data_IF_566046093550
#
_entry.id   IF_566046093550
#
_cell.length_a   1.000
_cell.length_b   1.000
_cell.length_c   1.000
_cell.angle_alpha   90.00
_cell.angle_beta   90.00
_cell.angle_gamma   90.00
#
_symmetry.space_group_name_H-M   'P 1'
#
loop_
_entity.id
_entity.type
_entity.pdbx_description
1 polymer ?
#
# COMPACT_ATOMS: atom_id res chain seq x y z
N UNK A 1 8.82 8.42 12.57
CA UNK A 1 7.39 9.52 12.06
C UNK A 1 7.65 10.11 10.59
N UNK A 2 7.86 10.31 10.04
CA UNK A 2 8.58 10.63 8.29
C UNK A 2 7.72 9.63 7.84
N UNK A 3 7.66 8.35 7.98
CA UNK A 3 7.64 7.23 7.04
C UNK A 3 5.61 7.58 7.23
N UNK A 4 5.11 7.63 8.77
CA UNK A 4 3.69 7.50 8.78
C UNK A 4 3.04 9.10 8.45
N UNK A 5 4.11 10.19 7.78
CA UNK A 5 3.11 11.47 7.10
C UNK A 5 3.24 11.41 5.72
N UNK A 6 4.40 10.24 4.98
CA UNK A 6 4.35 10.26 4.07
C UNK A 6 3.93 9.21 3.23
N UNK A 7 3.12 7.87 4.43
CA UNK A 7 2.18 7.17 4.14
C UNK A 7 0.52 7.70 3.79
N UNK A 8 0.28 9.25 4.95
CA UNK A 8 -0.89 9.38 4.92
C UNK A 8 -1.12 9.99 3.78
N UNK A 9 0.07 11.38 3.23
CA UNK A 9 0.20 11.91 2.20
C UNK A 9 -0.21 11.37 0.99
N UNK A 10 0.89 10.15 0.77
CA UNK A 10 0.40 9.36 -0.84
C UNK A 10 -0.73 8.28 -0.41
N UNK A 11 -1.53 8.03 0.62
CA UNK A 11 -3.02 7.20 0.96
C UNK A 11 -3.88 8.45 0.25
N UNK A 12 -3.70 9.81 0.55
CA UNK A 12 -4.99 10.68 -0.30
C UNK A 12 -4.74 10.69 -2.17
N UNK A 13 -3.63 10.72 -1.93
CA UNK A 13 -3.21 10.46 -3.81
C UNK A 13 -3.10 9.83 -4.61
N UNK A 14 -3.10 8.62 -4.00
CA UNK A 14 -3.28 7.37 -4.96
C UNK A 14 -4.73 6.42 -5.29
N UNK A 15 -5.75 7.64 -4.45
CA UNK A 15 -7.13 7.05 -4.46
C UNK A 15 -7.42 7.08 -6.36
N UNK A 16 -6.94 6.94 -7.30
CA UNK A 16 -7.41 6.69 -8.92
C UNK A 16 -6.58 5.96 -9.96
N UNK A 17 -5.65 5.25 -9.13
CA UNK A 17 -4.22 4.55 -9.64
C UNK A 17 -4.64 3.26 -10.18
N UNK A 18 -4.71 2.02 -10.74
CA UNK A 18 -4.78 0.87 -10.99
C UNK A 18 -3.36 0.30 -10.10
N UNK A 19 -3.42 -0.76 -9.42
CA UNK A 19 -2.28 -1.13 -8.23
C UNK A 19 -2.23 -0.13 -7.77
N UNK A 20 -2.93 0.85 -6.73
CA UNK A 20 -2.68 1.84 -5.70
C UNK A 20 -1.48 1.49 -4.72
N UNK A 21 -1.31 -0.07 -4.13
CA UNK A 21 -0.71 -0.52 -3.26
C UNK A 21 0.70 0.04 -3.39
N UNK A 22 1.02 -1.00 -4.87
CA UNK A 22 2.63 -0.63 -5.37
C UNK A 22 3.25 0.25 -5.44
N UNK A 23 2.13 1.26 -6.09
CA UNK A 23 2.61 2.99 -6.22
C UNK A 23 2.54 3.29 -4.86
N UNK A 24 1.71 3.26 -4.04
CA UNK A 24 2.76 3.71 -2.65
C UNK A 24 3.53 3.47 -2.27
N UNK A 25 3.58 2.45 -1.97
CA UNK A 25 5.17 1.75 -1.47
C UNK A 25 6.52 2.11 -2.15
N UNK A 26 6.31 1.88 -3.77
CA UNK A 26 7.31 3.28 -4.78
C UNK A 26 7.90 4.27 -3.84
N UNK A 27 6.84 5.51 -4.12
CA UNK A 27 6.65 6.91 -3.20
C UNK A 27 7.56 6.33 -2.08
N UNK A 28 6.99 5.26 -1.24
CA UNK A 28 7.28 5.74 0.31
C UNK A 28 9.03 5.35 0.39
N UNK A 29 9.14 4.61 -0.28
CA UNK A 29 10.83 4.00 -0.35
C UNK A 29 11.76 5.35 -1.05
N UNK A 30 11.60 5.89 -2.12
CA UNK A 30 11.89 6.69 -2.92
C UNK A 30 12.02 7.91 -1.82
N UNK A 31 11.52 7.92 -0.98
CA UNK A 31 11.11 9.17 -0.20
C UNK A 31 11.79 8.54 0.98
N UNK A 32 12.70 8.08 1.68
CA UNK A 32 13.57 7.75 2.86
C UNK A 32 14.56 6.91 1.95
N UNK A 33 14.89 7.00 0.62
CA UNK A 33 15.82 6.86 0.07
C UNK A 33 16.43 5.18 0.05
N UNK A 34 15.62 4.11 0.13
CA UNK A 34 15.98 2.63 -0.25
C UNK A 34 15.52 2.36 -1.56
N UNK A 35 16.25 1.63 -2.06
CA UNK A 35 16.15 0.89 -3.03
C UNK A 35 15.28 0.53 -3.80
N UNK A 36 14.41 0.81 -4.74
CA UNK A 36 13.25 0.28 -5.78
C UNK A 36 13.47 -0.92 -5.75
N UNK A 37 14.73 -1.82 -5.82
CA UNK A 37 14.70 -3.14 -6.27
C UNK A 37 13.81 -4.25 -5.17
N UNK A 38 13.64 -3.98 -3.88
CA UNK A 38 12.90 -4.11 -2.81
C UNK A 38 11.70 -4.74 -2.96
N UNK A 39 10.86 -3.64 -3.98
CA UNK A 39 9.51 -3.51 -4.63
C UNK A 39 9.18 -4.93 -5.09
N UNK A 40 10.58 -5.56 -5.88
CA UNK A 40 9.94 -6.94 -6.56
C UNK A 40 10.29 -8.16 -5.57
N UNK A 41 10.56 -7.71 -4.75
CA UNK A 41 10.15 -8.75 -2.97
C UNK A 41 8.63 -8.78 -2.91
N UNK A 42 8.13 -7.07 -3.36
CA UNK A 42 6.58 -7.06 -2.61
C UNK A 42 6.02 -7.65 -3.37
N UNK A 43 6.27 -7.53 -4.60
CA UNK A 43 5.40 -7.77 -5.77
C UNK A 43 4.95 -9.50 -5.88
N UNK A 44 5.75 -10.42 -5.72
CA UNK A 44 5.74 -11.82 -4.99
C UNK A 44 3.98 -12.17 -4.21
N UNK A 45 4.46 -11.19 -3.09
CA UNK A 45 3.66 -10.91 -1.78
C UNK A 45 2.32 -10.42 -2.12
N UNK A 46 2.22 -8.87 -3.11
CA UNK A 46 1.24 -8.03 -3.21
C UNK A 46 0.04 -9.45 -3.69
N UNK A 47 0.07 -10.49 -4.33
CA UNK A 47 -1.13 -10.72 -4.78
C UNK A 47 -2.01 -11.35 -3.53
N UNK A 48 -0.96 -12.32 -2.35
CA UNK A 48 -1.79 -12.68 -1.55
C UNK A 48 -2.13 -11.37 -0.35
N UNK A 49 -1.65 -10.68 -0.71
CA UNK A 49 -1.75 -9.10 0.25
C UNK A 49 -3.08 -8.67 -0.03
N UNK A 50 -3.52 -8.46 -1.35
CA UNK A 50 -4.74 -7.85 -1.90
C UNK A 50 -5.59 -8.93 -1.89
N UNK A 51 -5.54 -9.89 -1.66
CA UNK A 51 -6.59 -11.02 -1.06
C UNK A 51 -7.15 -10.71 0.66
N UNK A 52 -5.87 -10.27 1.02
CA UNK A 52 -5.83 -10.09 2.69
C UNK A 52 -6.57 -8.87 2.45
N UNK A 53 -6.47 -7.70 1.62
CA UNK A 53 -7.04 -7.07 2.19
C UNK A 53 -8.77 -6.57 1.02
N UNK A 54 -9.22 -7.23 0.63
CA UNK A 54 -10.69 -7.56 0.29
C UNK A 54 -11.41 -8.50 1.56
N UNK A 55 -10.45 -9.08 2.31
CA UNK A 55 -11.13 -9.90 3.45
C UNK A 55 -11.20 -9.20 4.71
N UNK A 56 -10.10 -8.43 5.05
CA UNK A 56 -10.30 -7.23 5.76
C UNK A 56 -11.39 -5.86 5.53
N UNK A 57 -11.56 -5.67 4.12
CA UNK A 57 -12.71 -4.67 4.05
C UNK A 57 -14.21 -5.47 3.87
N UNK A 58 -14.18 -6.65 4.12
CA UNK A 58 -15.47 -7.48 4.27
C UNK A 58 -16.01 -7.36 5.90
N UNK A 59 -14.93 -8.13 6.11
CA UNK A 59 -14.84 -8.58 7.78
C UNK A 59 -15.28 -6.82 8.40
N UNK A 60 -14.99 -5.39 8.05
CA UNK A 60 -14.80 -3.96 8.17
C UNK A 60 -16.48 -3.83 7.85
N UNK A 61 -16.90 -4.14 6.78
CA UNK A 61 -18.39 -4.03 6.16
C UNK A 61 -19.31 -5.05 7.59
N UNK A 62 -18.99 -6.16 8.04
CA UNK A 62 -19.30 -6.51 8.88
C UNK A 62 -19.58 -6.52 10.27
N UNK A 63 -18.66 -5.61 10.36
CA UNK A 63 -18.41 -5.66 12.15
C UNK A 63 -18.95 -4.16 12.19
N UNK A 64 -18.96 -3.01 10.75
CA UNK A 64 -19.33 -1.45 10.93
C UNK A 64 -20.30 -1.45 10.52
N UNK A 65 -21.45 -2.29 9.82
CA UNK A 65 -22.99 -2.55 9.73
C UNK A 65 -23.86 -2.70 11.01
#
# INVERSE_FOLDING_TARGET
FTVVLIALLTSIGVAGIPAASLVAITIILSAIGLPLEAVGLILAVDRVLDMCRTSVNVFSDSCGA
#
